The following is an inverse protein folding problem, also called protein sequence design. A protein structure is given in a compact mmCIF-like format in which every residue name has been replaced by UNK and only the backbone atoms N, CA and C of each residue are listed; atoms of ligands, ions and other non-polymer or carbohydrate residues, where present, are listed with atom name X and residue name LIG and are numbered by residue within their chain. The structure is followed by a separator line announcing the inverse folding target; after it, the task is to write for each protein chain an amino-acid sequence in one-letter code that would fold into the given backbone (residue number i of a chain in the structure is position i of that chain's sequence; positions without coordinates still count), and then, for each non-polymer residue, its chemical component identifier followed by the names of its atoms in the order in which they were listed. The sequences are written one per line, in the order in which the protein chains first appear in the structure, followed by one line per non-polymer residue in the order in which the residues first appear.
data_IF_667004557420
#
_entry.id   IF_667004557420
#
_cell.length_a   1.000
_cell.length_b   1.000
_cell.length_c   1.000
_cell.angle_alpha   90.00
_cell.angle_beta   90.00
_cell.angle_gamma   90.00
#
_symmetry.space_group_name_H-M   'P 1'
#
loop_
_entity.id
_entity.type
_entity.pdbx_description
1 polymer ?
#
# COMPACT_ATOMS: atom_id res chain seq x y z
N UNK A 1 -14.73 -8.70 10.63
CA UNK A 1 -15.37 -7.67 9.86
C UNK A 1 -16.62 -8.38 9.08
N UNK A 2 -17.56 -7.81 9.31
CA UNK A 2 -18.57 -7.89 8.69
C UNK A 2 -18.96 -7.86 7.23
N UNK A 3 -19.24 -9.39 6.34
CA UNK A 3 -19.24 -9.34 4.91
C UNK A 3 -20.47 -9.82 4.59
N UNK A 4 -20.87 -9.06 3.89
CA UNK A 4 -22.57 -9.36 2.73
C UNK A 4 -21.82 -9.89 1.51
N UNK A 5 -22.11 -10.92 1.01
CA UNK A 5 -21.81 -12.24 0.15
C UNK A 5 -22.79 -12.53 -0.70
N UNK A 6 -23.17 -11.97 -1.88
CA UNK A 6 -24.80 -12.33 -2.81
C UNK A 6 -23.93 -12.86 -3.93
N UNK A 7 -24.61 -14.20 -4.09
CA UNK A 7 -24.67 -15.18 -5.05
C UNK A 7 -25.51 -14.54 -6.28
N UNK A 8 -25.47 -14.07 -7.35
CA UNK A 8 -25.85 -13.45 -8.39
C UNK A 8 -26.48 -14.11 -9.36
N UNK A 9 -28.14 -14.17 -9.61
CA UNK A 9 -28.51 -14.88 -10.67
C UNK A 9 -28.75 -13.92 -11.67
N UNK A 10 -28.76 -14.36 -12.71
CA UNK A 10 -29.20 -13.11 -13.97
C UNK A 10 -30.40 -13.25 -14.28
N UNK A 11 -31.14 -12.04 -14.45
CA UNK A 11 -32.19 -11.56 -15.14
C UNK A 11 -32.65 -12.41 -16.69
N UNK A 12 -33.46 -13.19 -16.56
CA UNK A 12 -34.18 -13.64 -17.59
C UNK A 12 -33.50 -12.82 -19.47
N UNK A 13 -33.34 -13.35 -20.18
CA UNK A 13 -33.63 -12.80 -21.54
C UNK A 13 -32.24 -11.74 -21.58
N UNK A 14 -31.32 -11.86 -20.90
CA UNK A 14 -29.42 -11.20 -20.70
C UNK A 14 -28.64 -12.46 -21.30
N UNK A 15 -27.86 -11.81 -22.16
CA UNK A 15 -26.43 -12.82 -22.76
C UNK A 15 -25.62 -12.19 -20.94
N UNK A 16 -25.02 -13.16 -21.01
CA UNK A 16 -23.87 -13.37 -19.83
C UNK A 16 -22.31 -11.92 -20.06
N UNK A 17 -22.46 -11.83 -21.08
CA UNK A 17 -21.60 -10.18 -21.61
C UNK A 17 -22.68 -9.11 -21.04
N UNK A 18 -23.56 -8.87 -21.64
CA UNK A 18 -24.64 -8.10 -21.06
C UNK A 18 -25.04 -7.97 -19.33
N UNK A 19 -25.01 -8.79 -18.69
CA UNK A 19 -24.86 -8.68 -17.25
C UNK A 19 -23.32 -8.56 -16.86
N UNK A 20 -22.66 -8.95 -16.90
CA UNK A 20 -20.81 -8.70 -16.81
C UNK A 20 -20.80 -7.12 -16.81
N UNK A 21 -21.30 -6.65 -18.27
CA UNK A 21 -21.07 -5.22 -18.28
C UNK A 21 -21.74 -4.26 -17.65
N UNK A 22 -23.40 -4.40 -17.70
CA UNK A 22 -24.03 -4.15 -16.42
C UNK A 22 -23.98 -4.24 -15.74
N UNK A 23 -23.33 -5.22 -15.00
CA UNK A 23 -22.73 -4.80 -13.21
C UNK A 23 -21.45 -4.30 -12.83
N UNK A 24 -20.62 -4.64 -13.76
CA UNK A 24 -19.10 -3.50 -14.00
C UNK A 24 -19.55 -2.07 -13.96
N UNK A 25 -20.29 -1.60 -15.18
CA UNK A 25 -20.06 -0.26 -15.65
C UNK A 25 -21.20 0.37 -14.89
N UNK A 26 -22.32 -0.25 -14.77
CA UNK A 26 -24.03 0.66 -14.71
C UNK A 26 -23.55 0.13 -12.92
N UNK A 27 -24.12 -0.55 -12.89
CA UNK A 27 -24.08 -1.08 -11.17
C UNK A 27 -23.17 -1.07 -10.35
N UNK A 28 -21.98 -1.31 -10.64
CA UNK A 28 -20.86 -0.88 -10.03
C UNK A 28 -20.40 0.47 -10.07
N UNK A 29 -20.95 1.78 -10.90
CA UNK A 29 -20.85 2.93 -10.94
C UNK A 29 -22.08 3.72 -9.89
N UNK A 30 -23.07 2.57 -9.49
CA UNK A 30 -24.19 3.31 -8.71
C UNK A 30 -23.66 2.80 -7.17
N UNK A 31 -23.09 1.44 -6.99
CA UNK A 31 -22.50 1.25 -5.59
C UNK A 31 -21.19 2.48 -5.06
N UNK A 32 -20.73 2.90 -6.10
CA UNK A 32 -19.61 3.79 -5.80
C UNK A 32 -20.36 5.29 -5.80
N UNK A 33 -21.34 5.64 -5.61
CA UNK A 33 -22.17 7.10 -5.50
C UNK A 33 -22.68 7.48 -4.13
N UNK A 34 -22.38 6.02 -3.35
CA UNK A 34 -23.45 6.03 -1.67
C UNK A 34 -22.19 7.13 -1.31
N UNK A 35 -22.89 7.97 -0.45
CA UNK A 35 -22.20 8.33 0.49
C UNK A 35 -21.63 8.19 1.94
N UNK A 36 -22.35 7.30 2.19
CA UNK A 36 -21.84 6.20 3.61
C UNK A 36 -21.47 5.22 3.42
N UNK A 37 -21.14 4.71 1.82
CA UNK A 37 -19.71 3.97 1.32
C UNK A 37 -18.50 4.47 1.34
N UNK A 38 -18.92 5.83 1.53
CA UNK A 38 -16.95 6.18 1.77
C UNK A 38 -16.40 5.96 3.05
N UNK A 39 -17.25 5.83 4.18
CA UNK A 39 -17.19 5.93 5.68
C UNK A 39 -17.60 4.34 5.71
N UNK A 40 -18.20 3.44 5.42
CA UNK A 40 -18.43 2.39 6.00
C UNK A 40 -18.06 0.80 5.68
N UNK A 41 -18.12 1.43 3.91
CA UNK A 41 -17.87 0.35 3.00
C UNK A 41 -15.92 0.38 2.53
N UNK A 42 -15.88 -0.99 3.69
CA UNK A 42 -14.12 -1.18 3.37
C UNK A 42 -14.08 -1.87 1.77
N UNK A 43 -14.89 -2.33 1.33
CA UNK A 43 -14.69 -2.92 -0.07
C UNK A 43 -15.74 -3.47 -0.91
N UNK A 44 -15.54 -3.69 -2.27
CA UNK A 44 -16.85 -3.93 -2.74
C UNK A 44 -16.12 -4.80 -3.86
N UNK A 45 -16.49 -6.12 -4.31
CA UNK A 45 -16.00 -6.83 -5.65
C UNK A 45 -17.00 -7.37 -6.20
N UNK A 46 -16.86 -7.72 -7.49
CA UNK A 46 -17.77 -8.47 -8.60
C UNK A 46 -17.01 -9.53 -8.73
N UNK A 47 -17.13 -10.95 -8.93
CA UNK A 47 -16.95 -11.88 -9.47
C UNK A 47 -17.70 -12.58 -10.47
N UNK A 48 -16.94 -12.66 -11.67
CA UNK A 48 -17.85 -13.23 -12.86
C UNK A 48 -17.37 -14.52 -12.69
N UNK A 49 -17.85 -16.05 -13.19
CA UNK A 49 -17.29 -16.98 -13.48
C UNK A 49 -16.70 -16.69 -15.14
N UNK A 50 -15.23 -17.30 -14.70
CA UNK A 50 -14.16 -18.06 -15.89
C UNK A 50 -14.84 -18.35 -17.14
N UNK A 51 -14.07 -18.11 -18.29
CA UNK A 51 -14.06 -18.61 -19.73
C UNK A 51 -14.12 -19.96 -19.22
N UNK A 52 -13.35 -20.40 -18.19
CA UNK A 52 -12.59 -22.16 -18.07
C UNK A 52 -12.95 -21.97 -16.68
N UNK A 53 -14.01 -22.91 -16.19
CA UNK A 53 -14.05 -23.79 -15.13
C UNK A 53 -13.19 -25.16 -15.35
N UNK A 54 -12.41 -25.97 -13.97
CA UNK A 54 -11.88 -26.39 -13.67
C UNK A 54 -12.97 -27.65 -13.91
N UNK A 55 -12.83 -28.94 -14.25
CA UNK A 55 -13.42 -29.92 -14.67
C UNK A 55 -13.73 -30.72 -13.49
N UNK A 56 -12.91 -30.50 -11.57
CA UNK A 56 -12.77 -30.77 -10.75
C UNK A 56 -13.61 -30.01 -9.78
N UNK A 57 -14.62 -28.94 -9.85
CA UNK A 57 -15.43 -28.16 -9.74
C UNK A 57 -16.93 -28.24 -10.04
N UNK A 58 -17.89 -28.60 -9.19
CA UNK A 58 -19.06 -28.45 -9.82
C UNK A 58 -19.40 -27.00 -10.54
N UNK A 59 -20.58 -26.96 -11.08
CA UNK A 59 -20.89 -25.67 -11.71
C UNK A 59 -21.95 -25.13 -10.15
N UNK A 60 -21.57 -23.57 -10.06
CA UNK A 60 -22.03 -22.73 -9.02
C UNK A 60 -23.92 -22.68 -9.50
N UNK A 61 -24.22 -22.38 -10.38
CA UNK A 61 -25.21 -22.15 -10.64
C UNK A 61 -25.51 -20.76 -10.65
N UNK A 62 -25.01 -19.90 -10.62
CA UNK A 62 -24.78 -18.29 -10.23
C UNK A 62 -23.85 -18.15 -11.21
N UNK A 63 -24.47 -16.75 -11.46
CA UNK A 63 -23.84 -16.06 -13.05
C UNK A 63 -22.63 -14.91 -12.21
N UNK A 64 -22.53 -14.64 -10.79
CA UNK A 64 -21.29 -14.17 -10.16
C UNK A 64 -21.76 -14.02 -8.67
N UNK A 65 -20.80 -13.35 -8.49
CA UNK A 65 -20.87 -12.79 -7.15
C UNK A 65 -20.70 -11.01 -6.43
N UNK A 66 -21.24 -10.48 -5.60
CA UNK A 66 -20.87 -9.27 -5.22
C UNK A 66 -20.72 -9.06 -3.65
N UNK A 67 -19.40 -9.00 -3.25
CA UNK A 67 -19.34 -9.32 -1.98
C UNK A 67 -18.70 -7.84 -1.09
N UNK A 68 -19.18 -7.33 -0.23
CA UNK A 68 -19.14 -6.17 0.27
C UNK A 68 -18.36 -6.40 2.03
N UNK A 69 -17.50 -5.61 1.73
CA UNK A 69 -16.81 -6.05 3.65
C UNK A 69 -17.08 -4.55 3.98
N UNK A 70 -17.50 -4.39 5.42
CA UNK A 70 -17.96 -3.39 6.47
C UNK A 70 -17.28 -3.08 7.70
N UNK A 71 -17.48 -1.90 7.66
CA UNK A 71 -16.59 -1.51 9.62
C UNK A 71 -17.02 -2.12 10.55
N UNK A 72 -18.48 -1.93 10.62
CA UNK A 72 -19.31 -2.76 11.52
C UNK A 72 -20.63 -2.81 11.05
N UNK A 73 -21.40 -3.65 12.36
CA UNK A 73 -23.05 -3.75 11.42
C UNK A 73 -23.58 -2.73 11.96
N UNK A 74 -23.93 -1.79 12.29
CA UNK A 74 -23.99 -0.47 12.39
C UNK A 74 -23.69 -0.11 10.70
N UNK A 75 -22.61 -0.13 10.25
CA UNK A 75 -22.17 0.81 9.23
C UNK A 75 -22.43 -0.06 7.82
N UNK A 76 -22.76 -1.09 7.77
CA UNK A 76 -22.93 -1.99 6.77
C UNK A 76 -25.25 -1.34 6.79
N UNK A 77 -25.50 -1.62 8.14
CA UNK A 77 -26.98 -0.51 8.31
C UNK A 77 -27.22 0.59 7.48
N UNK A 78 -25.77 1.66 7.78
CA UNK A 78 -25.77 2.60 7.40
C UNK A 78 -25.89 3.04 5.81
N UNK A 79 -25.08 2.04 5.22
CA UNK A 79 -25.03 2.25 3.84
C UNK A 79 -26.23 1.23 3.40
N UNK A 80 -26.65 0.11 3.45
CA UNK A 80 -27.78 -0.45 2.92
C UNK A 80 -28.86 0.09 3.25
N UNK A 81 -29.36 0.97 4.38
CA UNK A 81 -30.72 1.42 4.44
C UNK A 81 -30.29 2.88 4.20
N UNK A 82 -29.10 3.55 3.42
CA UNK A 82 -29.10 4.83 2.89
C UNK A 82 -30.40 4.93 1.95
N UNK A 83 -30.56 6.59 1.85
CA UNK A 83 -31.48 6.78 0.38
C UNK A 83 -30.58 6.20 -0.51
N UNK A 84 -29.64 6.55 -0.75
CA UNK A 84 -29.12 6.21 -2.31
C UNK A 84 -29.25 4.96 -2.60
N UNK A 85 -28.86 4.05 -2.09
CA UNK A 85 -29.06 2.72 -2.04
C UNK A 85 -30.13 2.37 -2.24
N UNK A 86 -31.47 2.79 -1.46
CA UNK A 86 -32.19 2.01 -1.31
C UNK A 86 -33.21 2.81 -2.48
N UNK A 87 -33.46 4.30 -3.13
CA UNK A 87 -33.74 4.70 -4.49
C UNK A 87 -33.30 4.30 -5.64
N UNK A 88 -31.80 4.45 -5.83
CA UNK A 88 -31.24 4.06 -6.81
C UNK A 88 -30.17 3.09 -7.14
N UNK A 89 -29.64 2.14 -6.23
CA UNK A 89 -29.20 1.59 -6.28
C UNK A 89 -30.19 0.06 -6.35
N UNK A 90 -30.46 -0.28 -5.27
CA UNK A 90 -31.76 -1.12 -5.25
C UNK A 90 -32.81 -1.35 -6.68
N UNK A 91 -33.47 0.06 -7.59
CA UNK A 91 -34.25 0.03 -8.08
C UNK A 91 -33.54 -0.40 -9.42
N UNK A 92 -32.30 -0.28 -9.59
CA UNK A 92 -31.65 -0.84 -10.73
C UNK A 92 -31.14 -2.47 -10.67
N UNK A 93 -31.06 -2.74 -9.59
CA UNK A 93 -31.23 -4.69 -9.05
C UNK A 93 -32.05 -5.01 -10.55
N UNK A 94 -33.26 -4.83 -10.54
CA UNK A 94 -34.31 -5.59 -11.78
C UNK A 94 -34.08 -5.33 -13.29
N UNK A 95 -33.04 -4.71 -13.60
CA UNK A 95 -32.38 -4.70 -14.82
C UNK A 95 -31.59 -5.96 -15.32
N UNK A 96 -31.08 -6.57 -14.18
CA UNK A 96 -29.98 -7.10 -14.32
C UNK A 96 -29.95 -8.67 -13.65
N UNK A 97 -30.21 -8.42 -12.80
CA UNK A 97 -30.63 -9.58 -11.67
C UNK A 97 -32.13 -10.11 -11.24
N UNK A 98 -32.36 -11.09 -11.63
CA UNK A 98 -33.28 -12.43 -10.90
C UNK A 98 -33.09 -12.56 -9.17
N UNK A 99 -33.64 -11.33 -8.39
CA UNK A 99 -33.87 -11.56 -7.01
C UNK A 99 -34.52 -12.35 -6.43
N UNK A 100 -35.05 -13.29 -6.92
CA UNK A 100 -35.73 -14.66 -6.32
C UNK A 100 -34.88 -15.70 -6.42
N UNK A 101 -33.68 -16.22 -7.28
CA UNK A 101 -33.04 -16.44 -6.95
C UNK A 101 -31.47 -16.15 -6.88
N UNK A 102 -31.00 -14.92 -6.64
CA UNK A 102 -30.20 -14.51 -5.83
C UNK A 102 -30.41 -14.48 -4.57
N UNK A 103 -28.97 -15.03 -3.71
CA UNK A 103 -28.70 -15.59 -2.40
C UNK A 103 -27.48 -14.86 -1.88
N UNK A 104 -28.46 -14.32 -0.55
CA UNK A 104 -27.57 -12.95 0.52
C UNK A 104 -26.94 -14.01 1.24
N UNK A 105 -25.20 -13.95 1.80
CA UNK A 105 -25.11 -14.34 2.74
C UNK A 105 -24.55 -13.07 3.95
N UNK A 106 -24.83 -13.10 5.45
CA UNK A 106 -23.98 -11.69 5.33
C UNK A 106 -23.39 -12.38 7.24
N UNK A 107 -22.17 -12.47 7.09
CA UNK A 107 -21.51 -12.78 8.62
C UNK A 107 -19.75 -12.19 8.99
N UNK A 108 -19.42 -13.18 9.64
CA UNK A 108 -17.92 -12.64 9.95
C UNK A 108 -17.05 -13.79 8.96
N UNK A 109 -16.27 -12.42 8.16
CA UNK A 109 -15.21 -13.06 7.32
C UNK A 109 -13.89 -13.53 8.50
N UNK A 110 -13.63 -15.16 8.27
CA UNK A 110 -12.19 -15.44 8.74
C UNK A 110 -10.97 -16.17 8.33
N UNK A 111 -10.20 -15.25 7.88
CA UNK A 111 -9.14 -15.62 7.24
C UNK A 111 -8.66 -16.94 7.22
N UNK A 112 -8.54 -17.67 7.05
CA UNK A 112 -7.79 -18.99 6.85
C UNK A 112 -6.56 -19.37 6.40
N UNK A 113 -6.73 -18.62 5.41
CA UNK A 113 -5.10 -18.37 4.41
C UNK A 113 -5.66 -17.15 4.17
N UNK A 114 -4.04 -16.41 4.13
CA UNK A 114 -4.04 -14.93 3.62
C UNK A 114 -4.19 -14.15 4.40
N UNK A 115 -3.77 -12.82 4.30
CA UNK A 115 -3.84 -11.47 5.07
C UNK A 115 -4.95 -10.26 4.63
N UNK A 116 -6.27 -9.85 5.36
CA UNK A 116 -6.84 -9.00 5.25
C UNK A 116 -5.75 -7.82 4.65
N UNK A 117 -5.09 -7.32 4.94
CA UNK A 117 -3.77 -6.81 4.26
C UNK A 117 -3.33 -6.58 2.71
N UNK A 118 -3.52 -8.04 2.08
CA UNK A 118 -3.10 -8.25 0.34
C UNK A 118 -4.19 -7.59 -0.32
N UNK A 119 -5.49 -7.04 0.35
CA UNK A 119 -6.35 -6.87 -0.54
C UNK A 119 -7.00 -4.81 -0.16
N UNK A 120 -6.06 -4.65 0.70
CA UNK A 120 -6.69 -3.26 1.04
C UNK A 120 -5.83 -2.17 0.69
N UNK A 121 -4.85 -2.46 -0.64
CA UNK A 121 -3.54 -1.29 -0.91
C UNK A 121 -2.64 -2.31 -1.64
N UNK A 122 -1.93 -1.76 -3.18
CA UNK A 122 -2.31 -0.72 -3.64
C UNK A 122 -1.13 -1.71 -5.07
N UNK A 123 -1.58 -1.46 -6.19
CA UNK A 123 -0.83 -1.88 -7.34
C UNK A 123 -1.04 -3.43 -7.44
N UNK A 124 -1.65 -4.10 -8.39
CA UNK A 124 -1.31 -5.32 -8.65
C UNK A 124 0.10 -5.79 -9.15
N UNK A 125 0.88 -7.00 -8.41
CA UNK A 125 2.07 -7.22 -8.68
C UNK A 125 2.23 -7.40 -10.63
N UNK A 126 3.28 -6.39 -10.91
CA UNK A 126 3.80 -6.71 -12.27
C UNK A 126 3.56 -8.04 -12.57
N UNK A 127 3.14 -8.31 -13.88
CA UNK A 127 2.97 -10.09 -14.29
C UNK A 127 4.30 -10.54 -14.34
N UNK A 128 4.85 -11.93 -13.95
CA UNK A 128 5.75 -12.75 -13.96
C UNK A 128 6.15 -12.41 -15.60
N UNK A 129 7.51 -12.17 -15.78
CA UNK A 129 8.18 -12.15 -17.07
C UNK A 129 9.40 -12.49 -17.22
N UNK A 130 9.77 -13.23 -18.18
CA UNK A 130 11.08 -13.61 -18.00
C UNK A 130 11.86 -12.56 -19.66
N UNK A 131 13.01 -12.39 -19.64
CA UNK A 131 13.58 -11.96 -20.64
C UNK A 131 15.64 -13.12 -21.28
N UNK A 132 15.99 -11.84 -21.48
CA UNK A 132 17.23 -12.98 -22.35
C UNK A 132 18.62 -13.40 -21.62
N UNK A 133 18.19 -12.67 -19.80
CA UNK A 133 18.58 -13.27 -18.60
C UNK A 133 17.67 -13.92 -17.69
N UNK A 134 16.90 -14.46 -17.70
CA UNK A 134 15.58 -15.28 -17.17
C UNK A 134 15.05 -14.40 -16.54
N UNK A 135 13.66 -14.71 -15.38
CA UNK A 135 13.05 -14.21 -14.77
C UNK A 135 13.46 -12.47 -14.21
N UNK A 136 12.37 -11.92 -14.55
CA UNK A 136 12.16 -10.36 -13.89
C UNK A 136 12.42 -9.91 -12.51
N UNK A 137 13.42 -8.99 -11.82
CA UNK A 137 13.00 -9.27 -10.39
C UNK A 137 11.60 -8.68 -9.84
N UNK A 138 11.42 -9.44 -8.77
CA UNK A 138 10.34 -9.09 -8.09
C UNK A 138 9.76 -7.30 -7.42
N UNK A 139 10.64 -6.42 -7.07
CA UNK A 139 10.95 -5.20 -6.86
C UNK A 139 11.62 -4.99 -5.91
N UNK A 140 11.90 -3.69 -5.60
CA UNK A 140 13.11 -3.18 -4.36
C UNK A 140 12.46 -4.01 -3.21
N UNK A 141 13.67 -4.39 -2.72
CA UNK A 141 13.93 -5.17 -1.10
C UNK A 141 13.96 -4.44 0.05
N UNK A 142 15.14 -3.65 -0.63
CA UNK A 142 15.24 -2.88 0.75
C UNK A 142 16.91 -1.58 0.10
N UNK A 143 16.30 -0.66 0.82
CA UNK A 143 16.94 0.78 0.81
C UNK A 143 18.63 1.07 1.78
N UNK A 144 20.03 0.84 1.46
CA UNK A 144 21.09 1.04 2.12
C UNK A 144 20.83 2.73 3.10
N UNK A 145 21.20 3.03 3.66
CA UNK A 145 21.44 4.00 4.72
C UNK A 145 22.39 4.28 5.64
N UNK A 146 23.52 4.46 5.19
CA UNK A 146 24.86 5.42 6.16
C UNK A 146 24.42 6.35 7.32
N UNK A 147 24.47 6.45 8.46
CA UNK A 147 24.30 7.03 9.57
C UNK A 147 25.28 7.44 10.51
N UNK A 148 25.60 7.96 11.28
CA UNK A 148 27.39 8.54 11.94
C UNK A 148 27.10 7.50 13.12
N UNK A 149 25.81 7.72 13.91
CA UNK A 149 25.50 6.88 14.71
C UNK A 149 24.14 5.73 15.00
N UNK A 150 24.65 4.54 14.65
CA UNK A 150 23.14 3.78 14.45
C UNK A 150 21.81 3.55 15.56
N UNK A 151 22.61 3.83 16.62
CA UNK A 151 21.85 3.86 17.94
C UNK A 151 21.06 5.21 17.68
N UNK A 152 21.54 6.02 17.95
CA UNK A 152 20.70 7.05 17.65
C UNK A 152 20.00 6.99 16.58
N UNK A 153 19.65 7.04 15.37
CA UNK A 153 18.95 6.81 14.03
C UNK A 153 17.95 5.72 14.51
N UNK A 154 18.62 4.56 15.15
CA UNK A 154 17.11 3.89 15.44
C UNK A 154 16.06 4.08 16.43
N UNK A 155 16.83 5.11 17.53
CA UNK A 155 15.75 5.86 18.44
C UNK A 155 14.71 6.43 17.39
N UNK A 156 15.52 7.71 16.76
CA UNK A 156 14.47 8.55 15.68
C UNK A 156 13.59 7.29 14.80
N UNK A 157 13.86 6.68 14.66
CA UNK A 157 13.35 6.01 13.49
C UNK A 157 12.19 5.19 14.24
N UNK A 158 12.36 4.61 15.37
CA UNK A 158 11.35 4.03 16.21
C UNK A 158 10.41 5.04 16.90
N UNK A 159 11.01 6.75 17.09
CA UNK A 159 10.08 7.59 18.13
C UNK A 159 9.19 8.18 16.70
N UNK A 160 9.81 8.63 15.18
CA UNK A 160 9.39 9.36 14.43
C UNK A 160 8.03 8.24 13.60
N UNK A 161 8.34 6.89 13.36
CA UNK A 161 7.78 6.02 12.55
C UNK A 161 7.55 4.97 12.99
N UNK A 162 7.41 5.03 13.90
CA UNK A 162 7.65 3.32 14.62
C UNK A 162 8.46 2.33 13.73
N UNK A 163 9.55 2.41 13.37
CA UNK A 163 10.29 1.42 12.89
C UNK A 163 10.56 0.63 14.28
N UNK A 164 10.81 -0.48 13.28
CA UNK A 164 11.13 -2.13 14.32
C UNK A 164 12.42 -2.53 13.52
N UNK A 165 13.22 -3.35 15.11
CA UNK A 165 14.58 -3.84 14.21
C UNK A 165 13.80 -4.97 13.98
N UNK A 166 14.34 -5.33 12.58
CA UNK A 166 14.18 -7.23 11.98
C UNK A 166 15.44 -8.20 12.61
N UNK A 167 16.67 -7.22 12.53
CA UNK A 167 17.81 -8.29 12.88
C UNK A 167 18.81 -7.11 12.79
N UNK A 168 19.98 -7.40 13.66
CA UNK A 168 21.58 -7.14 13.42
C UNK A 168 22.25 -7.91 12.40
N UNK A 169 22.99 -7.31 11.39
CA UNK A 169 23.67 -7.90 10.61
C UNK A 169 25.21 -7.95 11.29
N UNK A 170 25.36 -7.35 11.77
CA UNK A 170 26.38 -6.89 12.51
C UNK A 170 27.23 -5.88 13.83
N UNK A 171 27.53 -6.21 14.95
CA UNK A 171 27.33 -5.77 16.03
C UNK A 171 28.47 -5.20 16.88
N UNK A 172 28.99 -4.33 17.67
CA UNK A 172 30.06 -3.89 17.98
C UNK A 172 30.98 -5.48 18.85
N UNK A 173 30.54 -6.16 18.90
CA UNK A 173 30.70 -7.20 19.70
C UNK A 173 31.89 -8.23 18.26
N UNK A 174 31.43 -7.83 17.09
CA UNK A 174 32.09 -8.71 15.57
C UNK A 174 32.96 -7.94 15.42
N UNK A 175 33.78 -8.15 14.58
CA UNK A 175 35.08 -7.77 13.84
C UNK A 175 34.89 -6.85 12.85
N UNK A 176 35.00 -5.57 12.89
CA UNK A 176 34.74 -5.05 11.58
C UNK A 176 34.45 -5.45 10.03
N UNK A 177 33.87 -5.18 9.30
CA UNK A 177 33.95 -5.77 8.06
C UNK A 177 34.86 -4.96 6.91
N UNK A 178 35.86 -5.11 6.72
CA UNK A 178 36.98 -4.59 5.89
C UNK A 178 38.03 -4.92 4.75
N UNK A 179 38.88 -4.27 4.44
CA UNK A 179 40.05 -4.49 3.83
C UNK A 179 39.88 -4.57 2.30
N UNK A 180 40.58 -5.00 1.62
CA UNK A 180 40.37 -5.10 -0.08
C UNK A 180 39.57 -5.69 -0.82
N UNK A 181 38.85 -6.37 -0.15
CA UNK A 181 38.02 -7.50 -0.68
C UNK A 181 36.28 -6.89 -0.83
N UNK A 182 36.52 -6.23 0.77
CA UNK A 182 35.05 -6.01 1.20
C UNK A 182 35.07 -4.75 0.85
N UNK A 183 35.97 -3.76 0.30
CA UNK A 183 36.44 -2.48 -0.56
C UNK A 183 35.60 -2.52 -1.48
N UNK A 184 35.91 -3.66 -2.59
CA UNK A 184 35.54 -4.04 -4.10
C UNK A 184 34.37 -4.52 -4.08
N UNK A 185 33.95 -5.19 -3.09
CA UNK A 185 32.73 -6.10 -2.98
C UNK A 185 31.38 -4.88 -2.80
N UNK A 186 31.59 -4.00 -1.99
CA UNK A 186 30.44 -3.59 -1.43
C UNK A 186 31.03 -1.67 -2.03
N UNK A 187 31.78 -1.44 -3.15
CA UNK A 187 31.85 -0.16 -3.67
C UNK A 187 32.65 0.75 -2.42
N UNK A 188 33.62 0.34 -1.08
CA UNK A 188 33.85 1.79 0.04
C UNK A 188 34.58 2.22 -0.14
N UNK A 189 35.45 3.21 -0.15
CA UNK A 189 36.82 4.15 -0.30
C UNK A 189 37.34 2.86 0.34
N UNK A 190 38.73 3.14 0.32
CA UNK A 190 39.52 3.13 1.05
C UNK A 190 39.66 2.94 2.60
N UNK A 191 40.94 1.84 3.05
CA UNK A 191 40.67 2.22 4.70
C UNK A 191 39.13 2.20 5.09
N UNK A 192 37.67 2.14 4.81
CA UNK A 192 36.65 2.17 4.99
C UNK A 192 36.34 0.63 6.08
N UNK A 193 35.56 1.02 7.19
CA UNK A 193 35.11 -0.38 7.85
C UNK A 193 33.14 -0.06 8.02
N UNK A 194 32.63 -0.98 7.84
CA UNK A 194 31.61 -1.11 8.32
C UNK A 194 31.75 -1.57 10.14
N UNK A 195 31.38 -0.75 10.97
CA UNK A 195 31.78 -1.75 12.23
C UNK A 195 30.19 -1.83 13.19
N UNK A 196 29.17 -1.48 11.92
CA UNK A 196 28.04 -1.59 12.76
C UNK A 196 26.50 -2.29 11.58
N UNK A 197 26.00 -2.68 11.62
CA UNK A 197 24.56 -2.84 10.80
C UNK A 197 23.30 -3.42 11.62
N UNK A 198 22.37 -2.83 10.64
CA UNK A 198 20.50 -3.11 11.30
C UNK A 198 20.06 -2.76 10.24
N UNK A 199 18.98 -3.97 10.16
CA UNK A 199 17.73 -3.94 9.69
C UNK A 199 16.71 -3.34 9.94
N UNK A 200 15.69 -2.28 9.69
CA UNK A 200 15.06 -2.03 9.88
C UNK A 200 13.09 -1.46 9.27
N UNK A 201 12.50 -1.83 9.82
CA UNK A 201 11.34 -2.03 8.81
C UNK A 201 10.50 -1.08 9.50
N UNK A 202 9.64 -0.17 8.55
CA UNK A 202 8.54 0.85 8.41
C UNK A 202 7.35 0.20 8.31
N UNK A 203 6.40 0.25 9.16
CA UNK A 203 5.38 -0.49 8.71
C UNK A 203 5.41 -1.88 7.38
N UNK A 204 4.30 -1.53 6.30
CA UNK A 204 4.86 -2.45 5.17
C UNK A 204 5.56 -1.77 4.16
N UNK A 205 6.27 -2.61 3.48
CA UNK A 205 7.23 -1.69 2.37
C UNK A 205 8.65 -2.37 2.10
N UNK A 206 9.76 -1.73 1.65
CA UNK A 206 10.97 -1.99 1.63
C UNK A 206 11.76 -1.64 3.06
N UNK A 207 12.49 -2.45 3.09
CA UNK A 207 13.14 -2.27 4.80
C UNK A 207 14.13 -1.60 4.38
N UNK A 208 15.06 -1.00 5.92
CA UNK A 208 16.16 0.11 5.48
C UNK A 208 17.42 -0.64 6.14
N UNK A 209 17.90 -0.85 5.10
CA UNK A 209 19.06 -1.64 5.78
C UNK A 209 20.32 -0.47 6.37
N UNK A 210 20.54 -0.39 7.60
CA UNK A 210 21.25 0.93 8.43
C UNK A 210 22.76 0.59 8.21
N UNK A 211 23.85 1.26 8.24
CA UNK A 211 25.14 1.14 8.38
C UNK A 211 25.76 2.03 9.28
N UNK A 212 26.62 1.31 10.36
CA UNK A 212 27.16 2.55 10.24
C UNK A 212 28.94 2.55 10.05
N UNK A 213 29.47 3.11 9.30
CA UNK A 213 30.74 3.00 8.30
C UNK A 213 32.02 3.75 9.03
N UNK A 214 33.12 3.53 9.59
CA UNK A 214 33.90 4.09 9.63
C UNK A 214 34.77 4.82 8.69
N UNK A 215 34.87 6.09 8.59
CA UNK A 215 35.96 6.68 7.24
C UNK A 215 36.36 7.29 7.45
N UNK A 216 37.49 7.89 6.90
CA UNK A 216 38.38 8.94 7.55
C UNK A 216 37.72 10.09 6.90
N UNK A 217 37.05 10.77 6.00
CA UNK A 217 36.22 11.45 5.64
C UNK A 217 35.10 11.32 5.11
N UNK A 218 34.03 11.99 5.72
CA UNK A 218 32.51 11.98 5.58
C UNK A 218 31.87 13.12 4.64
N UNK A 219 31.21 13.24 3.75
CA UNK A 219 30.44 13.60 3.22
C UNK A 219 29.08 14.01 3.89
N UNK A 220 28.31 15.04 3.90
CA UNK A 220 27.28 15.37 4.56
C UNK A 220 26.16 14.55 3.91
N UNK A 221 24.68 14.44 4.36
CA UNK A 221 23.58 13.71 4.05
C UNK A 221 23.13 14.59 2.78
N UNK A 222 22.59 13.64 1.38
CA UNK A 222 22.41 14.16 0.50
C UNK A 222 20.92 14.93 0.65
N UNK A 223 21.32 16.21 -0.25
CA UNK A 223 19.81 17.46 -0.38
C UNK A 223 19.29 16.75 -1.90
N UNK A 224 18.17 17.35 -2.01
CA UNK A 224 17.08 16.97 -2.80
C UNK A 224 17.67 17.14 -4.11
N UNK A 225 18.65 17.92 -4.32
CA UNK A 225 19.07 18.34 -5.96
C UNK A 225 20.54 17.12 -6.27
N UNK A 226 20.88 16.44 -5.13
CA UNK A 226 22.19 15.72 -5.42
C UNK A 226 22.08 14.40 -5.71
N UNK A 227 23.32 14.24 -6.88
CA UNK A 227 22.74 12.58 -7.52
C UNK A 227 22.93 12.18 -6.69
N UNK A 228 21.87 10.40 -6.79
CA UNK A 228 21.15 9.40 -6.23
C UNK A 228 20.41 9.04 -5.48
N UNK A 229 20.30 8.43 -4.22
CA UNK A 229 19.35 8.32 -3.20
C UNK A 229 19.44 9.49 -2.53
N UNK A 230 18.55 10.28 -2.20
CA UNK A 230 18.07 11.73 -2.09
C UNK A 230 17.56 11.77 -0.53
N UNK A 231 15.95 11.07 -0.80
CA UNK A 231 15.29 11.24 0.39
C UNK A 231 14.89 9.57 0.37
N UNK A 232 13.84 9.54 1.43
CA UNK A 232 13.04 8.24 2.00
C UNK A 232 11.18 8.88 2.42
N UNK A 233 10.53 8.41 1.17
CA UNK A 233 9.23 8.74 1.39
C UNK A 233 8.64 7.88 2.51
N UNK A 234 7.34 8.31 3.49
CA UNK A 234 7.06 7.54 4.40
C UNK A 234 5.10 8.45 4.00
N UNK A 235 5.04 7.22 3.74
CA UNK A 235 2.99 7.50 3.68
C UNK A 235 2.37 7.11 4.67
N UNK A 236 1.33 8.88 4.99
CA UNK A 236 1.23 8.72 6.21
C UNK A 236 -0.49 9.06 6.21
N UNK A 237 -1.28 8.55 7.18
CA UNK A 237 -2.85 9.02 6.96
C UNK A 237 -2.96 10.28 7.99
N UNK A 238 -2.36 10.48 8.70
CA UNK A 238 -2.56 11.81 9.82
C UNK A 238 -0.93 12.64 9.28
N UNK A 239 -1.18 13.70 8.42
CA UNK A 239 0.41 13.79 8.15
C UNK A 239 0.75 14.73 9.36
N UNK A 240 0.03 15.83 10.05
CA UNK A 240 -0.33 16.17 11.14
C UNK A 240 0.33 16.00 12.32
N UNK A 241 -0.22 14.72 12.62
CA UNK A 241 0.34 13.75 13.71
C UNK A 241 1.62 13.11 13.19
N UNK A 242 1.88 12.88 12.07
CA UNK A 242 3.12 12.46 11.83
C UNK A 242 4.33 13.56 11.56
N UNK A 243 3.96 14.03 11.11
CA UNK A 243 4.89 16.04 11.96
C UNK A 243 5.10 16.38 12.92
N UNK A 244 4.30 15.93 13.83
CA UNK A 244 4.68 16.53 15.05
C UNK A 244 5.74 15.14 16.27
N UNK A 245 5.00 13.89 15.54
CA UNK A 245 6.02 13.13 16.04
C UNK A 245 7.31 12.91 15.77
N UNK A 246 7.60 13.12 14.50
CA UNK A 246 8.92 13.38 13.52
C UNK A 246 10.01 14.40 14.62
N UNK A 247 8.95 15.40 14.61
CA UNK A 247 9.90 16.90 14.96
C UNK A 247 10.15 16.37 16.49
N UNK A 248 8.94 15.59 17.79
CA UNK A 248 9.56 15.65 18.77
C UNK A 248 10.88 14.74 18.96
N UNK A 249 10.73 13.38 18.27
CA UNK A 249 12.09 13.02 17.79
C UNK A 249 13.14 13.53 17.37
N UNK A 250 13.42 14.82 17.19
CA UNK A 250 14.52 15.07 16.66
C UNK A 250 14.61 15.98 15.66
N UNK A 251 13.64 15.27 14.76
CA UNK A 251 13.84 16.01 13.32
C UNK A 251 13.18 17.80 13.20
N UNK A 252 13.81 17.89 12.07
CA UNK A 252 13.84 19.38 11.55
C UNK A 252 12.70 19.62 10.13
N UNK A 253 11.52 20.02 10.35
CA UNK A 253 10.11 20.16 9.52
C UNK A 253 10.90 21.15 8.32
N UNK A 254 11.28 21.21 7.43
CA UNK A 254 11.53 22.41 6.31
C UNK A 254 10.57 23.05 6.27
N UNK A 255 9.56 22.86 5.82
CA UNK A 255 8.22 23.92 5.67
C UNK A 255 7.29 23.34 6.75
N UNK A 256 6.00 24.25 7.07
CA UNK A 256 4.59 23.38 7.29
C UNK A 256 4.37 22.81 5.88
N UNK A 257 3.28 21.68 6.25
CA UNK A 257 2.54 20.98 4.88
C UNK A 257 2.30 21.64 3.63
N UNK A 258 2.42 21.22 2.35
CA UNK A 258 2.23 21.61 1.22
C UNK A 258 1.86 20.79 0.99
N UNK A 259 0.51 21.09 -0.93
CA UNK A 259 0.37 20.35 -1.86
C UNK A 259 1.38 19.33 -2.59
N UNK A 260 0.84 18.09 -3.02
CA UNK A 260 1.79 17.50 -4.07
C UNK A 260 1.75 17.75 -5.52
N UNK A 261 2.21 17.01 -6.26
CA UNK A 261 2.78 17.44 -6.93
C UNK A 261 1.21 16.88 -8.34
N UNK A 262 1.16 17.06 -9.91
CA UNK A 262 -0.48 17.29 -10.27
C UNK A 262 -0.73 15.77 -10.11
N UNK A 263 0.23 14.48 -10.50
CA UNK A 263 -0.71 13.62 -10.20
C UNK A 263 -0.63 12.76 -8.87
N UNK A 264 -0.53 13.69 -7.98
CA UNK A 264 -1.14 13.49 -6.68
C UNK A 264 -1.85 14.19 -6.02
N UNK A 265 -1.86 15.34 -6.69
CA UNK A 265 -3.59 16.12 -6.56
C UNK A 265 -4.58 15.86 -6.61
N UNK A 266 -5.28 15.05 -5.28
CA UNK A 266 -6.39 14.59 -5.02
C UNK A 266 -6.87 15.27 -3.36
N UNK A 267 -8.14 15.59 -3.31
CA UNK A 267 -8.72 16.20 -2.16
C UNK A 267 -7.96 15.56 -1.15
N UNK A 268 -7.27 16.57 -0.15
CA UNK A 268 -6.49 16.16 1.12
C UNK A 268 -5.05 15.96 1.01
N UNK A 269 -4.96 15.83 -0.46
CA UNK A 269 -3.20 15.54 -0.52
C UNK A 269 -1.93 16.46 0.68
N UNK A 270 -1.51 16.10 0.70
CA UNK A 270 -0.56 16.95 1.49
C UNK A 270 0.80 16.16 1.54
N UNK A 271 1.74 17.29 1.43
CA UNK A 271 3.56 16.49 1.50
C UNK A 271 4.26 17.92 2.46
N UNK A 272 5.32 16.75 3.17
CA UNK A 272 6.33 17.87 4.10
C UNK A 272 7.83 16.71 4.01
N UNK A 273 8.65 17.67 3.86
CA UNK A 273 10.18 16.99 4.26
C UNK A 273 10.61 17.33 5.79
N UNK A 274 11.22 16.53 5.84
CA UNK A 274 11.86 16.41 7.47
C UNK A 274 13.00 16.19 7.34
N UNK A 275 13.97 16.63 8.04
CA UNK A 275 14.95 16.07 8.29
C UNK A 275 15.41 15.53 9.52
N UNK A 276 15.94 14.17 9.34
CA UNK A 276 16.63 13.79 10.53
C UNK A 276 18.29 14.09 10.97
N UNK A 277 18.05 13.70 12.42
CA UNK A 277 19.32 14.13 12.54
C UNK A 277 21.11 14.41 12.23
N UNK A 278 20.70 13.44 11.48
CA UNK A 278 22.17 12.96 10.63
C UNK A 278 21.98 13.79 8.84
N UNK A 279 21.25 14.07 9.02
CA UNK A 279 20.89 14.95 7.61
C UNK A 279 20.18 14.48 6.85
N UNK A 280 19.65 13.26 6.50
CA UNK A 280 18.95 12.28 5.74
C UNK A 280 17.26 12.96 5.63
N UNK A 281 17.05 13.27 4.57
CA UNK A 281 15.48 13.64 4.02
C UNK A 281 14.42 12.16 3.97
N UNK A 282 13.54 13.02 4.73
CA UNK A 282 12.41 11.46 5.34
C UNK A 282 10.91 13.00 4.70
N UNK A 283 10.95 12.28 3.13
CA UNK A 283 9.46 12.82 2.94
C UNK A 283 8.04 12.56 3.75
N UNK A 284 6.84 12.91 4.60
CA UNK A 284 5.95 12.45 5.35
C UNK A 284 5.00 13.06 3.64
N UNK A 285 3.93 11.83 3.41
CA UNK A 285 3.11 11.89 2.20
C UNK A 285 1.89 11.35 2.54
N UNK A 286 0.81 12.26 2.00
CA UNK A 286 -0.59 11.57 2.39
C UNK A 286 -0.88 12.01 1.26
N UNK A 287 -2.04 10.80 0.27
CA UNK A 287 -2.68 10.80 -0.93
C UNK A 287 -4.35 10.15 -0.71
N UNK A 288 -4.87 10.83 0.73
CA UNK A 288 -6.13 9.59 0.75
C UNK A 288 -7.08 9.36 -0.09
N UNK A 289 -6.80 10.62 -1.86
CA UNK A 289 -7.84 10.08 -2.55
C UNK A 289 -7.10 9.18 -3.80
N UNK A 290 -6.24 8.69 -3.71
CA UNK A 290 -4.74 7.61 -4.18
C UNK A 290 -4.29 8.42 -5.77
N UNK A 291 -3.71 8.15 -6.32
CA UNK A 291 -3.19 8.84 -7.62
C UNK A 291 -4.12 8.99 -8.70
N UNK A 292 -3.51 10.08 -9.64
CA UNK A 292 -4.41 9.97 -10.79
C UNK A 292 -3.15 9.35 -12.33
N UNK A 293 -3.95 9.19 -13.04
CA UNK A 293 -3.04 8.33 -14.23
C UNK A 293 -3.61 8.42 -15.49
N UNK A 294 -2.77 8.95 -16.24
CA UNK A 294 -3.13 8.95 -18.31
C UNK A 294 -3.33 7.91 -18.94
N UNK A 295 -3.67 7.39 -19.63
CA UNK A 295 -3.63 6.34 -20.61
C UNK A 295 -1.94 5.85 -21.10
N UNK A 296 -0.90 6.63 -20.78
CA UNK A 296 0.48 6.56 -20.72
C UNK A 296 0.81 5.74 -19.97
N UNK A 297 0.08 6.00 -18.94
CA UNK A 297 1.20 5.17 -17.61
C UNK A 297 1.05 3.44 -17.57
N UNK A 298 2.40 2.97 -17.52
CA UNK A 298 2.89 1.62 -17.82
C UNK A 298 2.57 0.92 -16.28
N UNK A 299 2.63 1.31 -15.04
CA UNK A 299 2.19 0.83 -14.10
C UNK A 299 1.66 1.69 -12.97
N UNK A 300 1.19 1.61 -12.14
CA UNK A 300 0.43 2.24 -10.97
C UNK A 300 1.70 2.49 -10.06
N UNK A 301 1.79 3.65 -9.25
CA UNK A 301 2.19 4.11 -8.30
C UNK A 301 2.14 3.32 -7.18
N UNK A 302 3.19 2.98 -6.09
CA UNK A 302 2.73 1.40 -5.36
C UNK A 302 2.66 2.66 -3.87
N UNK A 303 1.10 2.58 -3.21
CA UNK A 303 0.80 2.80 -1.66
C UNK A 303 1.29 1.39 -0.70
N UNK A 304 1.31 1.89 0.71
CA UNK A 304 1.37 0.65 1.61
C UNK A 304 0.29 0.37 1.92
N UNK A 305 -0.19 -0.43 2.78
CA UNK A 305 -1.74 -0.72 3.37
C UNK A 305 -1.77 0.48 4.63
N UNK A 306 -3.19 0.32 4.68
CA UNK A 306 -3.32 0.97 6.06
C UNK A 306 -2.92 0.71 7.19
N UNK A 307 -2.35 0.88 8.23
CA UNK A 307 -2.06 -0.02 9.34
C UNK A 307 -3.01 -0.65 10.35
#
# INVERSE_FOLDING_TARGET
MIKLTMFLKRAEGLTREQFIHHHITVHGALMRSIPEGRQHLIRYTQTHPAARTPSSLPESGFDGTAELWFDSEEGMEAVLGSETFTTVVAADEPAFLDRSATVVVVGDAVDIIGDATTEATAVPPLPPQDDAFGPLPRGINHLGLTVPDLDAATVFLREAFAGRVAYDGLTPADPPREGAETERQLGLPRGARIVRQRMVQIGVGPGLEVFEIAVDERQPAAGLADLGLNHVSVYVDDIDGALRRAVAAGGEALSEPHANSAHEDTDGNASVYVRAPWGTLFELQTIPSGHWYDDAAEALAWTPPAR
#
